data_IF_138185661262
#
_entry.id   IF_138185661262
#
_cell.length_a   1.000
_cell.length_b   1.000
_cell.length_c   1.000
_cell.angle_alpha   90.00
_cell.angle_beta   90.00
_cell.angle_gamma   90.00
#
_symmetry.space_group_name_H-M   'P 1'
#
loop_
_entity.id
_entity.type
_entity.pdbx_description
1 polymer ?
#
# COMPACT_ATOMS: atom_id res chain seq x y z
N UNK A 1 23.67 13.64 -17.11
CA UNK A 1 23.32 12.54 -17.73
C UNK A 1 22.19 11.73 -17.14
N UNK A 2 22.99 11.54 -15.81
CA UNK A 2 22.69 10.14 -14.88
C UNK A 2 21.16 11.15 -14.06
N UNK A 3 21.63 12.60 -13.45
CA UNK A 3 20.47 13.77 -12.74
C UNK A 3 19.17 13.40 -13.58
N UNK A 4 18.91 13.81 -15.01
CA UNK A 4 17.57 13.44 -16.00
C UNK A 4 17.19 12.43 -15.52
N UNK A 5 17.90 11.66 -15.93
CA UNK A 5 17.28 10.21 -15.27
C UNK A 5 16.49 9.68 -13.83
N UNK A 6 17.34 9.95 -13.10
CA UNK A 6 16.74 10.10 -11.84
C UNK A 6 15.47 11.09 -11.49
N UNK A 7 15.65 12.28 -11.72
CA UNK A 7 14.62 13.01 -12.42
C UNK A 7 13.31 12.43 -12.98
N UNK A 8 13.47 11.90 -13.93
CA UNK A 8 12.18 10.58 -14.99
C UNK A 8 11.45 9.89 -14.22
N UNK A 9 12.44 9.03 -13.34
CA UNK A 9 12.16 8.06 -12.31
C UNK A 9 11.66 8.61 -10.84
N UNK A 10 11.97 9.80 -10.36
CA UNK A 10 11.35 10.75 -9.18
C UNK A 10 10.34 11.66 -9.98
N UNK A 11 9.62 11.22 -11.24
CA UNK A 11 7.78 11.85 -11.26
C UNK A 11 7.02 10.84 -11.02
N UNK A 12 5.90 11.53 -9.86
CA UNK A 12 5.33 11.30 -9.08
C UNK A 12 4.50 10.16 -9.51
N UNK A 13 4.40 9.78 -10.96
CA UNK A 13 3.64 8.67 -12.21
C UNK A 13 4.63 7.64 -11.67
N UNK A 14 5.34 7.35 -11.85
CA UNK A 14 6.27 6.48 -12.00
C UNK A 14 7.13 5.99 -10.68
N UNK A 15 6.80 6.45 -9.51
CA UNK A 15 7.08 6.09 -8.22
C UNK A 15 6.05 5.57 -7.93
N UNK A 16 4.79 6.15 -8.16
CA UNK A 16 3.33 5.17 -8.20
C UNK A 16 3.19 3.82 -8.80
N UNK A 17 3.71 3.92 -10.41
CA UNK A 17 4.14 2.83 -11.06
C UNK A 17 4.58 1.88 -9.79
N UNK A 18 6.18 2.52 -9.32
CA UNK A 18 7.12 1.46 -8.96
C UNK A 18 6.73 0.45 -7.70
N UNK A 19 5.86 1.93 -6.82
CA UNK A 19 5.19 1.42 -5.46
C UNK A 19 3.87 0.20 -5.89
N UNK A 20 3.44 0.27 -6.92
CA UNK A 20 2.84 -0.72 -6.95
C UNK A 20 3.01 -2.40 -7.59
N UNK A 21 3.79 -2.06 -8.27
CA UNK A 21 5.20 -3.37 -8.96
C UNK A 21 5.68 -3.94 -7.43
N UNK A 22 6.04 -2.77 -6.50
CA UNK A 22 6.68 -3.61 -5.09
C UNK A 22 5.62 -4.20 -4.42
N UNK A 23 4.43 -3.64 -4.45
CA UNK A 23 3.24 -4.24 -3.50
C UNK A 23 3.04 -5.66 -4.25
N UNK A 24 2.82 -5.91 -5.27
CA UNK A 24 2.67 -6.82 -5.84
C UNK A 24 3.32 -8.03 -5.96
N UNK A 25 4.95 -7.75 -6.00
CA UNK A 25 5.80 -8.52 -5.77
C UNK A 25 5.82 -9.21 -4.35
N UNK A 26 5.55 -8.48 -3.52
CA UNK A 26 5.46 -8.86 -2.22
C UNK A 26 4.28 -9.78 -1.54
N UNK A 27 3.40 -9.44 -2.28
CA UNK A 27 2.05 -10.54 -2.21
C UNK A 27 2.20 -12.24 -2.85
N UNK A 28 3.64 -11.52 -4.40
CA UNK A 28 3.50 -13.04 -4.78
C UNK A 28 4.46 -14.00 -3.73
N UNK A 29 5.66 -13.04 -2.73
CA UNK A 29 6.36 -13.77 -1.71
C UNK A 29 5.06 -14.42 -0.99
N UNK A 30 4.62 -13.48 -0.39
CA UNK A 30 3.77 -14.30 0.70
C UNK A 30 2.90 -15.37 0.36
N UNK A 31 2.20 -15.15 -0.92
CA UNK A 31 1.38 -16.72 -1.77
C UNK A 31 2.18 -17.79 -1.53
N UNK A 32 3.24 -17.59 -2.19
CA UNK A 32 4.99 -18.52 -2.52
C UNK A 32 5.56 -18.74 -0.81
N UNK A 33 5.33 -18.26 -0.12
CA UNK A 33 6.30 -18.22 1.25
C UNK A 33 6.40 -19.72 1.52
N UNK A 34 5.63 -19.96 1.96
CA UNK A 34 4.80 -21.50 2.08
C UNK A 34 6.01 -22.88 1.74
N UNK A 35 6.55 -22.33 -0.08
CA UNK A 35 7.15 -23.09 -0.66
C UNK A 35 8.77 -22.57 -0.97
N UNK A 36 9.14 -22.05 0.45
CA UNK A 36 10.36 -21.82 0.57
C UNK A 36 11.07 -20.26 -0.66
N UNK A 37 10.28 -19.74 -0.47
CA UNK A 37 10.90 -18.16 -1.15
C UNK A 37 11.82 -17.77 -0.39
N UNK A 38 12.56 -16.94 -1.14
CA UNK A 38 14.15 -16.11 -0.69
C UNK A 38 13.58 -14.65 0.04
N UNK A 39 14.07 -15.20 1.14
CA UNK A 39 13.54 -13.25 2.04
C UNK A 39 14.14 -12.50 2.05
N UNK A 40 15.02 -11.96 0.71
CA UNK A 40 15.66 -10.68 0.11
C UNK A 40 13.82 -9.57 -0.30
N UNK A 41 12.79 -10.79 -0.83
CA UNK A 41 11.99 -10.23 -1.32
C UNK A 41 10.80 -9.74 -0.16
N UNK A 42 10.93 -10.21 0.86
CA UNK A 42 9.80 -9.64 1.63
C UNK A 42 10.90 -8.18 2.42
N UNK A 43 11.83 -8.29 2.48
CA UNK A 43 12.85 -7.13 2.85
C UNK A 43 12.40 -5.77 1.99
N UNK A 44 11.95 -6.17 0.16
CA UNK A 44 11.64 -5.08 -0.22
C UNK A 44 10.68 -4.98 -0.19
N UNK A 45 9.76 -6.08 0.13
CA UNK A 45 8.52 -5.44 0.78
C UNK A 45 7.46 -4.61 1.82
N UNK A 46 8.55 -4.45 2.64
CA UNK A 46 8.59 -4.06 3.81
C UNK A 46 9.06 -2.20 3.50
N UNK A 47 9.96 -2.00 2.29
CA UNK A 47 10.29 -0.41 2.27
C UNK A 47 9.37 -0.03 1.22
N UNK A 48 7.75 -0.60 1.31
CA UNK A 48 7.14 -0.49 -0.05
C UNK A 48 6.15 0.87 0.73
N UNK A 49 5.79 -0.12 2.22
CA UNK A 49 4.93 0.63 3.11
C UNK A 49 4.98 1.69 3.35
N UNK A 50 6.57 2.34 3.41
CA UNK A 50 7.12 3.99 3.96
C UNK A 50 6.93 4.91 2.48
N UNK A 51 7.04 4.31 1.17
CA UNK A 51 7.32 4.74 -0.08
C UNK A 51 5.58 5.16 -0.21
N UNK A 52 4.77 4.24 0.14
CA UNK A 52 3.22 4.54 -0.09
C UNK A 52 2.68 5.40 1.17
N UNK A 53 3.25 5.75 2.12
CA UNK A 53 3.02 6.95 3.53
C UNK A 53 3.82 8.33 2.43
N UNK A 54 4.61 7.73 1.93
CA UNK A 54 5.54 9.31 1.30
C UNK A 54 5.05 9.80 0.16
N UNK A 55 4.09 8.90 -0.30
CA UNK A 55 2.69 9.18 -1.52
C UNK A 55 2.16 9.91 -0.96
N UNK A 56 0.82 9.11 -0.17
CA UNK A 56 -0.29 9.32 0.39
C UNK A 56 0.03 10.84 1.04
N UNK A 57 0.49 11.09 1.80
CA UNK A 57 1.02 12.24 2.61
C UNK A 57 1.41 13.49 1.49
N UNK A 58 2.20 13.29 0.12
CA UNK A 58 1.99 14.40 -0.85
C UNK A 58 0.91 14.53 -1.77
N UNK A 59 0.50 13.42 -1.76
CA UNK A 59 -1.11 13.24 -2.74
C UNK A 59 -2.17 14.28 -1.48
N UNK A 60 -1.64 14.24 0.02
CA UNK A 60 -2.92 14.63 0.88
C UNK A 60 -2.40 16.07 1.05
N UNK A 61 -0.91 17.07 0.28
CA UNK A 61 -0.48 18.08 0.98
C UNK A 61 -1.18 18.65 -0.35
N UNK A 62 -1.00 18.28 -1.63
CA UNK A 62 -1.65 18.99 -2.77
C UNK A 62 -3.21 18.88 -2.68
N UNK A 63 -3.78 17.92 -1.81
CA UNK A 63 -5.47 17.90 -2.26
C UNK A 63 -5.88 18.87 -1.57
N UNK A 64 -6.63 19.75 -1.71
CA UNK A 64 -7.50 20.91 -1.55
C UNK A 64 -8.94 20.33 -0.84
N UNK A 65 -9.67 19.75 -0.86
CA UNK A 65 -10.94 19.02 0.31
C UNK A 65 -10.50 17.65 0.78
N UNK A 66 -9.65 17.88 2.23
CA UNK A 66 -9.23 16.95 2.52
C UNK A 66 -10.52 16.11 3.05
N UNK A 67 -11.83 16.47 3.20
CA UNK A 67 -12.93 16.30 3.91
C UNK A 67 -13.31 15.01 2.15
N UNK A 68 -12.98 14.95 1.36
CA UNK A 68 -13.07 14.40 0.29
C UNK A 68 -12.49 13.24 -0.07
N UNK A 69 -11.18 13.62 0.21
CA UNK A 69 -9.96 12.90 0.56
C UNK A 69 -10.16 11.70 1.13
N UNK A 70 -9.99 11.96 2.81
CA UNK A 70 -10.78 11.01 3.83
C UNK A 70 -11.70 9.83 3.36
N UNK A 71 -13.19 10.52 2.96
CA UNK A 71 -14.28 9.56 2.46
C UNK A 71 -13.78 8.48 1.78
N UNK A 72 -12.76 8.80 0.60
CA UNK A 72 -12.22 7.76 -0.49
C UNK A 72 -11.81 6.76 0.36
N UNK A 73 -10.65 7.28 1.40
CA UNK A 73 -9.63 6.18 2.40
C UNK A 73 -10.71 5.28 2.81
N UNK A 74 -11.88 6.12 3.18
CA UNK A 74 -12.70 5.16 4.57
C UNK A 74 -13.28 4.18 3.54
N UNK A 75 -13.93 4.40 2.08
CA UNK A 75 -14.29 3.22 1.14
C UNK A 75 -13.59 2.38 0.95
N UNK A 76 -12.54 3.16 0.43
CA UNK A 76 -11.16 1.52 -0.14
C UNK A 76 -10.67 0.89 1.55
N UNK A 77 -10.91 1.47 2.52
CA UNK A 77 -10.63 0.74 3.88
C UNK A 77 -11.58 -0.30 4.40
N UNK A 78 -13.35 0.03 3.87
CA UNK A 78 -13.93 -0.93 4.19
C UNK A 78 -14.22 -1.85 3.00
N UNK A 79 -13.74 -1.48 1.76
CA UNK A 79 -13.78 -2.11 0.82
C UNK A 79 -12.72 -3.30 1.14
N UNK A 80 -11.37 -3.69 1.18
CA UNK A 80 -10.65 -4.27 1.69
C UNK A 80 -10.80 -4.97 3.12
N UNK A 81 -11.89 -4.46 3.84
CA UNK A 81 -12.24 -5.60 4.88
C UNK A 81 -13.11 -6.71 4.52
N UNK A 82 -14.07 -5.76 3.69
CA UNK A 82 -14.97 -6.91 3.03
C UNK A 82 -14.39 -7.65 2.15
N UNK A 83 -13.34 -7.19 1.03
CA UNK A 83 -13.08 -8.20 0.30
C UNK A 83 -11.78 -9.35 1.41
N UNK A 84 -11.38 -9.10 2.29
CA UNK A 84 -10.68 -10.34 3.04
C UNK A 84 -11.72 -11.18 3.72
N UNK A 85 -13.31 -10.45 4.45
CA UNK A 85 -14.23 -10.95 4.80
C UNK A 85 -14.60 -12.41 3.53
N UNK A 86 -15.05 -11.80 2.15
CA UNK A 86 -15.12 -12.69 1.50
C UNK A 86 -14.26 -13.95 1.33
N UNK A 87 -12.85 -13.36 0.60
CA UNK A 87 -12.30 -14.35 0.42
C UNK A 87 -11.23 -15.18 1.50
N UNK A 88 -11.51 -15.23 3.25
CA UNK A 88 -11.76 -15.64 3.89
C UNK A 88 -12.79 -16.86 4.16
N UNK A 89 -13.77 -16.89 3.61
CA UNK A 89 -15.23 -17.75 3.81
C UNK A 89 -15.15 -19.02 2.30
N UNK A 90 -14.05 -18.42 1.31
CA UNK A 90 -13.91 -19.47 0.16
C UNK A 90 -12.30 -20.12 0.79
N UNK A 91 -11.71 -19.24 1.39
CA UNK A 91 -10.32 -19.74 1.64
C UNK A 91 -9.84 -19.77 2.89
N UNK A 92 -9.86 -21.41 4.04
CA UNK A 92 -9.70 -21.51 5.07
C UNK A 92 -7.95 -21.20 5.51
N UNK A 93 -7.36 -20.10 5.37
CA UNK A 93 -6.11 -19.59 5.09
C UNK A 93 -5.86 -20.04 6.31
N UNK A 94 -4.93 -20.83 7.48
CA UNK A 94 -4.29 -21.06 8.64
C UNK A 94 -3.60 -20.02 8.89
N UNK A 95 -4.19 -19.51 10.13
CA UNK A 95 -2.97 -18.46 10.66
C UNK A 95 -2.52 -17.21 10.31
N UNK A 96 -2.46 -17.17 8.59
CA UNK A 96 -2.06 -15.83 7.72
C UNK A 96 -2.45 -15.11 8.53
N UNK A 97 -2.61 -13.84 9.16
CA UNK A 97 -3.72 -12.98 9.26
C UNK A 97 -3.93 -12.03 7.96
N UNK A 98 -4.86 -11.68 7.56
CA UNK A 98 -5.45 -11.36 6.70
C UNK A 98 -5.53 -9.28 7.09
N UNK A 99 -5.22 -9.64 8.29
CA UNK A 99 -5.12 -8.20 9.52
C UNK A 99 -4.75 -7.03 8.68
N UNK A 100 -3.91 -7.17 7.43
CA UNK A 100 -2.91 -6.01 6.96
C UNK A 100 -3.75 -5.22 5.79
N UNK A 101 -4.23 -4.12 6.39
CA UNK A 101 -5.05 -2.74 5.68
C UNK A 101 -4.67 -1.43 5.76
N UNK A 102 -3.58 -1.36 5.13
CA UNK A 102 -2.52 -0.03 4.26
C UNK A 102 -3.44 0.92 4.25
N UNK A 103 -4.94 1.25 3.76
CA UNK A 103 -5.58 2.30 3.51
C UNK A 103 -6.34 2.76 4.95
N UNK A 104 -6.74 1.88 5.73
CA UNK A 104 -6.91 2.19 6.70
C UNK A 104 -5.56 2.92 8.17
N UNK A 105 -4.60 2.84 8.02
CA UNK A 105 -3.49 3.56 8.25
C UNK A 105 -3.44 4.76 7.79
N UNK A 106 -3.25 4.62 6.08
CA UNK A 106 -3.38 6.40 5.84
C UNK A 106 -4.65 7.14 6.21
N UNK A 107 -5.40 6.52 6.40
CA UNK A 107 -7.00 6.99 6.96
C UNK A 107 -6.75 7.68 8.03
N UNK A 108 -6.10 6.58 8.81
CA UNK A 108 -5.76 7.01 10.35
C UNK A 108 -4.57 8.72 10.41
N UNK A 109 -3.97 8.03 9.66
CA UNK A 109 -2.96 9.49 9.45
C UNK A 109 -3.52 10.30 9.05
N UNK A 110 -4.30 10.87 7.86
CA UNK A 110 -5.24 11.99 7.66
C UNK A 110 -5.57 12.16 8.65
N UNK A 111 -6.54 11.30 9.35
CA UNK A 111 -7.10 12.35 10.31
C UNK A 111 -6.24 13.04 11.21
N UNK A 112 -5.09 12.31 11.92
CA UNK A 112 -4.03 13.28 12.46
C UNK A 112 -3.77 14.12 12.30
N UNK A 113 -3.48 14.50 10.61
CA UNK A 113 -2.98 15.55 10.32
C UNK A 113 -4.34 16.78 10.37
N UNK A 114 -5.68 16.19 10.24
CA UNK A 114 -6.45 17.11 10.35
C UNK A 114 -7.55 17.49 11.57
N UNK A 115 -7.22 16.37 13.02
CA UNK A 115 -7.65 17.05 13.53
C UNK A 115 -6.86 18.26 14.30
#
# INVERSE_FOLDING_TARGET
MMLQSLKKISNATNLKILAILLVFLDHIYEMFGAFGAPMWITMLGRVVFPLFMFLAADSFYYTHNRKAYLKRLLFMTWFMIIGNMIVSQFFTNGQVGLANNAFGAFFLAGISICA
#
